data_IF_658248783005
#
_entry.id   IF_658248783005
#
_cell.length_a   1.000
_cell.length_b   1.000
_cell.length_c   1.000
_cell.angle_alpha   90.00
_cell.angle_beta   90.00
_cell.angle_gamma   90.00
#
_symmetry.space_group_name_H-M   'P 1'
#
loop_
_entity.id
_entity.type
_entity.pdbx_description
1 polymer ?
#
# COMPACT_ATOMS: atom_id res chain seq x y z
N UNK A 1 -12.17 7.29 -12.52
CA UNK A 1 -12.78 6.15 -12.47
C UNK A 1 -11.95 5.62 -11.20
N UNK A 2 -12.85 4.63 -10.34
CA UNK A 2 -12.35 4.57 -8.81
C UNK A 2 -12.99 3.13 -8.91
N UNK A 3 -12.91 2.21 -9.54
CA UNK A 3 -13.02 0.94 -9.30
C UNK A 3 -12.25 0.29 -8.18
N UNK A 4 -12.28 -0.24 -7.15
CA UNK A 4 -10.95 -1.13 -6.93
C UNK A 4 -11.24 -2.56 -6.54
N UNK A 5 -10.18 -2.76 -6.50
CA UNK A 5 -9.99 -4.44 -7.08
C UNK A 5 -9.37 -4.90 -8.04
N UNK A 6 -8.77 -3.33 -8.92
CA UNK A 6 -8.39 -3.87 -10.28
C UNK A 6 -7.17 -4.56 -10.58
N UNK A 7 -6.41 -4.78 -8.95
CA UNK A 7 -4.92 -4.97 -9.22
C UNK A 7 -3.80 -4.30 -9.70
N UNK A 8 -4.26 -2.52 -9.76
CA UNK A 8 -3.20 -1.62 -9.97
C UNK A 8 -2.46 -1.81 -8.78
N UNK A 9 -0.80 -1.31 -9.33
CA UNK A 9 0.04 -1.20 -8.12
C UNK A 9 0.15 0.37 -8.26
N UNK A 10 -0.03 0.94 -6.78
CA UNK A 10 0.32 2.20 -6.85
C UNK A 10 1.47 3.12 -6.71
N UNK A 11 1.77 3.99 -7.77
CA UNK A 11 2.69 4.49 -8.02
C UNK A 11 3.56 5.34 -6.68
N UNK A 12 2.62 5.66 -5.43
CA UNK A 12 3.19 5.75 -4.57
C UNK A 12 3.92 4.99 -3.55
N UNK A 13 3.18 4.06 -3.30
CA UNK A 13 3.53 3.10 -2.06
C UNK A 13 4.18 2.23 -2.62
N UNK A 14 3.47 1.64 -3.55
CA UNK A 14 3.85 0.18 -4.25
C UNK A 14 3.09 -1.00 -3.84
N UNK A 15 1.61 -0.49 -3.62
CA UNK A 15 0.82 -1.52 -2.68
C UNK A 15 -0.27 -1.98 -4.17
N UNK A 16 -0.32 -3.29 -4.17
CA UNK A 16 -1.62 -3.33 -5.30
C UNK A 16 -3.09 -3.26 -4.41
N UNK A 17 -3.91 -2.54 -5.28
CA UNK A 17 -5.49 -2.36 -5.04
C UNK A 17 -5.64 -4.05 -5.29
N UNK A 18 -6.02 -5.16 -3.94
CA UNK A 18 -6.47 -6.20 -4.00
C UNK A 18 -7.96 -6.61 -3.33
N UNK A 19 -8.62 -4.89 -3.34
CA UNK A 19 -10.12 -4.66 -3.25
C UNK A 19 -10.27 -4.56 -1.73
N UNK A 20 -9.41 -5.16 -0.92
CA UNK A 20 -9.44 -4.25 0.49
C UNK A 20 -10.41 -3.69 1.31
N UNK A 21 -11.41 -3.52 2.07
CA UNK A 21 -11.81 -2.58 2.19
C UNK A 21 -12.39 -2.89 3.90
N UNK A 22 -12.75 -1.28 4.83
CA UNK A 22 -12.81 -1.52 6.32
C UNK A 22 -13.14 -3.10 7.08
N UNK A 23 -13.58 -3.69 6.36
CA UNK A 23 -14.21 -5.39 6.97
C UNK A 23 -13.23 -5.98 6.67
N UNK A 24 -12.00 -5.56 6.41
CA UNK A 24 -10.60 -6.77 6.28
C UNK A 24 -9.36 -6.03 6.08
N UNK A 25 -8.95 -4.85 6.09
CA UNK A 25 -8.17 -4.12 6.30
C UNK A 25 -6.88 -4.57 7.01
N UNK A 26 -6.73 -5.65 8.07
CA UNK A 26 -6.20 -6.25 8.87
C UNK A 26 -5.87 -7.68 8.21
N UNK A 27 -6.23 -7.88 7.02
CA UNK A 27 -5.98 -9.38 6.39
C UNK A 27 -4.78 -8.96 5.66
N UNK A 28 -4.13 -10.24 5.36
CA UNK A 28 -2.92 -10.12 5.12
C UNK A 28 -3.46 -11.56 3.95
N UNK A 29 -3.38 -10.80 2.66
CA UNK A 29 -4.15 -11.91 1.51
C UNK A 29 -3.41 -13.02 0.98
N UNK A 30 -1.93 -12.26 0.83
CA UNK A 30 -0.78 -12.77 -0.28
C UNK A 30 -0.34 -12.28 -1.15
N UNK A 31 -0.14 -13.06 -2.42
CA UNK A 31 0.08 -12.69 -3.41
C UNK A 31 1.17 -11.67 -3.55
N UNK A 32 0.91 -10.20 -4.68
CA UNK A 32 1.92 -9.26 -4.50
C UNK A 32 2.45 -8.20 -3.56
N UNK A 33 0.75 -7.72 -2.48
CA UNK A 33 1.15 -7.61 -1.29
C UNK A 33 1.96 -8.24 -0.06
N UNK A 34 2.04 -9.73 -0.78
CA UNK A 34 2.60 -10.86 0.35
C UNK A 34 2.26 -11.02 1.48
N UNK A 35 2.91 -10.73 3.06
CA UNK A 35 2.03 -11.16 4.16
C UNK A 35 2.00 -9.49 4.84
N UNK A 36 1.67 -8.73 4.02
CA UNK A 36 1.26 -7.74 4.54
C UNK A 36 -0.32 -6.93 4.66
N UNK A 37 -0.70 -6.78 5.77
CA UNK A 37 -1.89 -6.34 5.32
C UNK A 37 -2.15 -4.80 4.99
N UNK A 38 -3.24 -4.15 4.43
CA UNK A 38 -3.27 -2.97 4.46
C UNK A 38 -3.19 -1.84 5.38
N UNK A 39 -3.58 -2.57 7.23
CA UNK A 39 -3.17 -1.40 7.59
C UNK A 39 -1.40 -1.15 8.11
N UNK A 40 -0.82 -2.72 7.96
CA UNK A 40 0.35 -2.53 7.90
C UNK A 40 1.20 -1.77 6.73
N UNK A 41 0.72 -2.07 5.81
CA UNK A 41 1.58 -1.20 4.34
C UNK A 41 0.74 0.11 4.70
N UNK A 42 0.06 0.66 5.55
CA UNK A 42 -0.22 2.17 5.55
C UNK A 42 0.36 2.82 6.46
N UNK A 43 0.47 2.01 7.49
CA UNK A 43 1.27 2.52 8.36
C UNK A 43 3.57 2.68 8.05
N UNK A 44 3.54 1.43 7.46
CA UNK A 44 4.61 1.53 7.02
C UNK A 44 5.03 2.72 5.68
N UNK A 45 3.95 2.90 5.04
CA UNK A 45 4.17 4.15 4.18
C UNK A 45 4.16 5.34 4.70
N UNK A 46 3.87 5.51 6.01
CA UNK A 46 3.88 7.02 6.50
C UNK A 46 5.14 7.12 7.73
N UNK A 47 6.04 5.57 7.80
CA UNK A 47 7.02 5.20 8.19
C UNK A 47 8.38 5.84 7.39
N UNK A 48 7.83 5.52 6.23
CA UNK A 48 9.34 5.36 5.19
C UNK A 48 8.82 5.67 3.60
N UNK A 49 7.41 6.04 3.21
CA UNK A 49 7.49 6.23 2.09
C UNK A 49 6.99 4.76 0.85
N UNK A 50 6.71 3.89 1.67
CA UNK A 50 6.87 2.61 0.63
C UNK A 50 5.71 1.50 1.97
N UNK A 51 4.68 0.66 0.86
CA UNK A 51 4.45 -0.63 1.85
C UNK A 51 4.91 -1.19 2.15
N UNK A 52 6.48 -1.77 1.79
CA UNK A 52 7.43 -2.42 2.46
C UNK A 52 8.91 -1.73 2.09
N UNK A 53 9.49 -2.06 3.30
CA UNK A 53 11.33 -1.40 2.71
C UNK A 53 12.10 -1.90 1.23
N UNK A 54 11.36 -2.87 0.96
CA UNK A 54 12.19 -3.30 -0.37
C UNK A 54 11.93 -2.53 -1.47
N UNK A 55 10.49 -1.79 -1.53
CA UNK A 55 9.87 -1.05 -2.62
C UNK A 55 10.32 0.39 -2.13
N UNK A 56 11.11 0.81 -1.40
CA UNK A 56 11.21 2.22 -1.04
C UNK A 56 12.50 3.00 -2.28
N UNK A 57 12.97 2.18 -3.28
CA UNK A 57 13.82 2.32 -3.93
C UNK A 57 12.34 2.67 -5.83
N UNK A 58 11.82 2.09 -5.52
CA UNK A 58 10.79 2.11 -6.61
C UNK A 58 9.47 3.19 -6.77
N UNK A 59 9.45 3.86 -5.78
CA UNK A 59 8.79 4.82 -5.48
C UNK A 59 9.17 6.22 -5.21
N UNK A 60 8.60 7.19 -5.69
CA UNK A 60 8.96 8.57 -4.68
C UNK A 60 9.18 8.77 -3.46
N UNK A 61 9.47 9.75 -3.20
CA UNK A 61 9.30 10.25 -1.46
C UNK A 61 7.72 11.22 -1.51
N UNK A 62 7.53 10.52 -0.69
CA UNK A 62 5.90 10.80 -0.10
C UNK A 62 5.78 12.78 -0.17
N UNK A 63 4.59 13.28 -0.68
CA UNK A 63 4.86 14.97 -0.53
C UNK A 63 4.62 14.86 0.99
N UNK A 64 4.88 16.15 1.64
CA UNK A 64 4.00 16.63 3.02
C UNK A 64 2.64 16.35 3.24
N UNK A 65 1.91 16.33 1.83
CA UNK A 65 0.34 16.73 2.38
C UNK A 65 -0.13 14.66 2.28
N UNK A 66 0.74 13.83 2.38
CA UNK A 66 0.71 12.50 1.51
C UNK A 66 0.42 11.82 3.33
N UNK A 67 1.27 12.28 4.37
CA UNK A 67 1.76 11.72 5.25
C UNK A 67 1.35 12.25 6.46
N UNK A 68 0.60 13.63 6.34
CA UNK A 68 -0.09 14.38 7.13
C UNK A 68 -1.50 13.48 8.20
#
# INVERSE_FOLDING_TARGET
MNERGVYEICGVCFWEDDGQTAANVDEARGGPNGGLSLTMAQENYRAFGACERRYIVNVRLPAASEIA
#
